data_IF_527074429145
#
_entry.id   IF_527074429145
#
_cell.length_a   1.000
_cell.length_b   1.000
_cell.length_c   1.000
_cell.angle_alpha   90.00
_cell.angle_beta   90.00
_cell.angle_gamma   90.00
#
_symmetry.space_group_name_H-M   'P 1'
#
loop_
_entity.id
_entity.type
_entity.pdbx_description
1 polymer ?
#
# COMPACT_ATOMS: atom_id res chain seq x y z
N UNK A 1 -3.62 35.47 18.07
CA UNK A 1 -3.06 34.35 19.14
C UNK A 1 -3.76 35.20 20.70
N UNK A 2 -5.51 34.60 19.92
CA UNK A 2 -6.00 34.19 21.11
C UNK A 2 -7.89 33.65 20.60
N UNK A 3 -7.92 32.09 20.77
CA UNK A 3 -8.99 31.30 20.08
C UNK A 3 -8.08 30.34 19.62
N UNK A 4 -8.46 29.67 20.81
CA UNK A 4 -8.52 27.64 20.33
C UNK A 4 -8.53 27.03 21.85
N UNK A 5 -9.15 27.47 22.92
CA UNK A 5 -8.95 26.56 23.87
C UNK A 5 -10.35 26.53 24.43
N UNK A 6 -10.97 25.23 24.62
CA UNK A 6 -12.04 24.32 25.26
C UNK A 6 -12.33 23.68 24.57
N UNK A 7 -11.60 22.40 24.72
CA UNK A 7 -12.48 21.00 24.63
C UNK A 7 -12.14 19.84 25.50
N UNK A 8 -12.30 19.99 27.19
CA UNK A 8 -11.86 19.03 27.88
C UNK A 8 -12.89 18.86 29.08
N UNK A 9 -12.97 17.88 28.69
CA UNK A 9 -14.14 17.18 30.30
C UNK A 9 -13.69 15.47 29.91
N UNK A 10 -13.58 14.41 30.64
CA UNK A 10 -13.57 13.20 30.57
C UNK A 10 -14.03 12.68 31.77
N UNK A 11 -15.33 12.31 32.27
CA UNK A 11 -15.19 11.65 33.64
C UNK A 11 -14.79 9.98 33.28
N UNK A 12 -14.44 10.04 34.89
CA UNK A 12 -13.64 8.31 34.88
C UNK A 12 -15.05 7.62 35.76
N UNK A 13 -15.07 6.09 35.17
CA UNK A 13 -15.14 5.05 36.25
C UNK A 13 -14.51 3.72 35.83
N UNK A 14 -14.44 3.30 37.28
CA UNK A 14 -13.31 2.31 37.42
C UNK A 14 -13.57 0.76 37.35
N UNK A 15 -12.40 0.15 36.86
CA UNK A 15 -12.73 -1.54 36.78
C UNK A 15 -12.32 -1.66 37.97
N UNK A 16 -13.18 -3.12 38.45
CA UNK A 16 -12.73 -4.35 39.81
C UNK A 16 -12.07 -5.59 39.12
N UNK A 17 -10.78 -5.69 39.32
CA UNK A 17 -10.34 -6.93 39.24
C UNK A 17 -10.32 -8.23 39.65
N UNK A 18 -10.52 -9.70 38.97
CA UNK A 18 -10.75 -10.53 39.77
C UNK A 18 -9.47 -11.40 39.04
N UNK A 19 -8.53 -12.51 39.51
CA UNK A 19 -7.52 -13.26 38.64
C UNK A 19 -8.07 -14.82 38.87
N UNK A 20 -7.37 -15.46 37.22
CA UNK A 20 -7.25 -16.56 37.87
C UNK A 20 -6.46 -17.44 36.26
N UNK A 21 -5.51 -18.02 36.10
CA UNK A 21 -5.12 -19.19 35.28
C UNK A 21 -3.93 -18.98 35.00
N UNK A 22 -3.05 -19.68 35.63
CA UNK A 22 -1.15 -20.28 35.08
C UNK A 22 -1.87 -21.13 34.35
N UNK A 23 -0.66 -21.33 33.11
CA UNK A 23 -0.37 -22.33 31.99
C UNK A 23 0.47 -23.58 32.29
N UNK A 24 0.01 -24.56 31.72
CA UNK A 24 0.48 -25.93 31.40
C UNK A 24 1.55 -25.44 29.71
N UNK A 25 2.79 -25.79 29.35
CA UNK A 25 3.77 -26.63 28.35
C UNK A 25 3.74 -28.01 28.76
N UNK A 26 4.37 -29.27 27.90
CA UNK A 26 5.47 -28.31 26.95
C UNK A 26 4.71 -29.43 25.24
N UNK A 27 5.14 -30.04 24.25
CA UNK A 27 6.62 -29.69 24.11
C UNK A 27 7.13 -30.40 22.57
N UNK A 28 8.22 -30.47 22.42
CA UNK A 28 8.91 -30.40 21.11
C UNK A 28 9.17 -31.59 20.35
N UNK A 29 9.34 -31.89 18.80
CA UNK A 29 9.67 -33.16 18.65
C UNK A 29 10.12 -33.11 17.23
N UNK A 30 11.57 -33.46 17.16
CA UNK A 30 12.33 -33.20 16.03
C UNK A 30 12.28 -34.24 15.07
N UNK A 31 12.54 -34.06 13.76
CA UNK A 31 12.98 -34.61 12.17
C UNK A 31 12.20 -35.74 12.07
N UNK A 32 13.14 -36.55 10.90
CA UNK A 32 14.00 -36.35 10.14
C UNK A 32 13.92 -36.20 8.63
N UNK A 33 15.14 -35.80 7.91
CA UNK A 33 15.68 -35.35 6.72
C UNK A 33 15.26 -36.43 5.65
N UNK A 34 14.98 -35.79 4.30
CA UNK A 34 15.44 -36.31 2.81
C UNK A 34 15.85 -37.86 2.07
N UNK A 35 15.28 -38.09 0.93
CA UNK A 35 16.68 -38.11 0.18
C UNK A 35 16.58 -37.67 -1.14
N UNK A 36 17.76 -37.31 -1.97
CA UNK A 36 17.98 -36.58 -3.21
C UNK A 36 17.82 -38.14 -4.09
N UNK A 37 17.45 -37.59 -5.47
CA UNK A 37 17.57 -38.41 -6.71
C UNK A 37 18.33 -37.80 -7.94
N UNK A 38 19.18 -38.32 -8.60
CA UNK A 38 20.01 -37.39 -9.62
C UNK A 38 19.41 -37.69 -11.00
N UNK A 39 19.59 -36.79 -12.20
CA UNK A 39 19.74 -36.75 -13.61
C UNK A 39 20.06 -38.24 -14.24
N UNK A 40 19.25 -38.11 -15.48
CA UNK A 40 19.64 -38.83 -16.51
C UNK A 40 19.07 -38.87 -17.36
N UNK A 41 20.56 -37.82 -18.49
CA UNK A 41 19.98 -37.33 -20.26
C UNK A 41 20.53 -38.56 -20.59
N UNK A 42 19.09 -38.75 -21.80
CA UNK A 42 19.60 -39.26 -23.19
C UNK A 42 19.70 -38.68 -24.18
N UNK A 43 20.38 -38.43 -24.96
CA UNK A 43 20.22 -37.60 -26.78
C UNK A 43 19.32 -38.94 -27.71
N UNK A 44 19.04 -38.11 -28.82
CA UNK A 44 18.80 -39.02 -30.15
C UNK A 44 18.13 -38.30 -30.98
N UNK A 45 18.99 -38.11 -31.84
CA UNK A 45 18.83 -37.36 -33.28
C UNK A 45 18.74 -38.29 -34.13
N UNK A 46 18.08 -38.39 -35.13
CA UNK A 46 17.95 -38.86 -36.76
C UNK A 46 16.89 -37.98 -37.48
N UNK A 47 17.37 -37.75 -38.61
CA UNK A 47 16.83 -37.52 -39.85
C UNK A 47 15.60 -37.30 -40.24
N UNK A 48 15.19 -36.73 -41.57
CA UNK A 48 14.74 -36.71 -42.66
C UNK A 48 13.88 -36.96 -43.40
N UNK A 49 12.53 -36.31 -43.92
CA UNK A 49 12.13 -35.99 -45.32
C UNK A 49 11.57 -37.53 -45.92
N UNK A 50 9.98 -37.61 -45.90
CA UNK A 50 9.25 -37.94 -47.39
C UNK A 50 7.89 -37.05 -47.74
N UNK A 51 8.37 -36.45 -48.40
CA UNK A 51 7.12 -35.78 -49.27
C UNK A 51 6.29 -37.69 -50.26
N UNK A 52 4.88 -37.00 -49.70
CA UNK A 52 3.79 -37.74 -50.26
C UNK A 52 2.72 -36.94 -50.32
N UNK A 53 2.20 -36.35 -51.45
CA UNK A 53 1.27 -35.61 -52.30
C UNK A 53 0.17 -36.94 -52.76
N UNK A 54 -1.42 -36.57 -52.02
CA UNK A 54 -2.35 -37.23 -52.82
C UNK A 54 -3.67 -36.90 -52.16
N UNK A 55 -4.98 -36.71 -52.57
CA UNK A 55 -5.47 -35.68 -52.88
C UNK A 55 -6.66 -35.17 -52.03
N UNK A 56 -7.05 -33.65 -52.17
CA UNK A 56 -8.30 -33.47 -51.39
C UNK A 56 -9.82 -34.27 -51.48
N UNK A 57 -10.17 -34.66 -50.49
CA UNK A 57 -11.52 -34.70 -50.34
C UNK A 57 -11.93 -33.48 -49.31
N UNK A 58 -13.08 -32.92 -50.21
CA UNK A 58 -13.58 -31.47 -49.48
C UNK A 58 -14.52 -32.14 -48.73
N UNK A 59 -14.16 -32.43 -47.35
CA UNK A 59 -15.28 -32.54 -45.75
C UNK A 59 -15.49 -31.04 -45.65
N UNK A 60 -16.47 -31.31 -45.53
CA UNK A 60 -17.22 -29.79 -44.77
C UNK A 60 -16.95 -29.62 -43.21
N UNK A 61 -15.85 -29.65 -42.49
CA UNK A 61 -16.03 -29.51 -41.24
C UNK A 61 -16.84 -28.74 -40.83
N UNK A 62 -18.04 -29.42 -39.87
CA UNK A 62 -18.46 -28.47 -38.67
C UNK A 62 -17.48 -28.32 -37.67
N UNK A 63 -17.25 -26.69 -37.96
CA UNK A 63 -16.20 -25.68 -37.05
C UNK A 63 -17.07 -26.42 -35.90
N UNK A 64 -16.80 -27.33 -34.84
CA UNK A 64 -16.99 -27.36 -33.62
C UNK A 64 -15.87 -26.49 -32.63
N UNK A 65 -16.77 -25.74 -32.73
CA UNK A 65 -15.33 -23.76 -32.14
C UNK A 65 -14.57 -24.84 -30.91
N UNK A 66 -13.51 -24.73 -31.10
CA UNK A 66 -12.53 -25.08 -30.10
C UNK A 66 -12.23 -24.48 -28.95
N UNK A 67 -12.92 -24.71 -27.98
CA UNK A 67 -12.74 -23.85 -27.21
C UNK A 67 -11.20 -23.64 -26.47
N UNK A 68 -10.67 -22.21 -26.51
CA UNK A 68 -9.37 -22.24 -26.30
C UNK A 68 -9.25 -22.61 -24.72
N UNK A 69 -9.11 -23.64 -24.30
CA UNK A 69 -9.12 -23.91 -22.86
C UNK A 69 -7.87 -23.26 -22.13
N UNK A 70 -7.16 -22.32 -22.62
CA UNK A 70 -6.17 -21.43 -22.02
C UNK A 70 -6.71 -20.60 -21.46
N UNK A 71 -7.71 -20.07 -22.37
CA UNK A 71 -8.10 -18.89 -22.13
C UNK A 71 -9.60 -18.52 -20.96
N UNK A 72 -10.28 -20.22 -20.73
CA UNK A 72 -10.87 -20.19 -20.06
C UNK A 72 -10.05 -20.94 -18.62
N UNK A 73 -9.16 -21.19 -18.26
CA UNK A 73 -8.26 -21.39 -17.07
C UNK A 73 -7.81 -19.88 -17.00
N UNK A 74 -7.15 -19.19 -17.37
CA UNK A 74 -7.19 -17.78 -17.33
C UNK A 74 -7.97 -17.02 -16.55
N UNK A 75 -9.12 -17.11 -17.25
CA UNK A 75 -10.72 -16.39 -16.53
C UNK A 75 -11.03 -16.61 -14.90
N UNK A 76 -10.62 -18.19 -15.19
CA UNK A 76 -10.87 -18.79 -13.81
C UNK A 76 -10.12 -18.86 -12.81
N UNK A 77 -8.74 -18.21 -12.95
CA UNK A 77 -7.81 -18.18 -12.15
C UNK A 77 -7.67 -16.74 -11.78
N UNK A 78 -8.05 -15.82 -12.29
CA UNK A 78 -8.38 -14.56 -12.52
C UNK A 78 -9.48 -14.23 -11.66
N UNK A 79 -10.47 -14.88 -11.58
CA UNK A 79 -11.97 -14.97 -10.68
C UNK A 79 -11.81 -15.57 -9.73
N UNK A 80 -10.77 -16.24 -8.77
CA UNK A 80 -10.64 -17.24 -7.63
C UNK A 80 -9.64 -15.83 -7.41
N UNK A 81 -8.55 -15.15 -8.01
CA UNK A 81 -8.31 -13.54 -7.48
C UNK A 81 -8.81 -13.06 -6.94
N UNK A 82 -9.99 -12.25 -7.87
CA UNK A 82 -10.57 -10.98 -7.71
C UNK A 82 -11.79 -11.58 -6.51
N UNK A 83 -12.31 -12.68 -5.97
CA UNK A 83 -13.10 -13.12 -5.13
C UNK A 83 -12.48 -13.82 -3.87
N UNK A 84 -11.08 -13.03 -3.76
CA UNK A 84 -10.21 -13.14 -2.54
C UNK A 84 -9.73 -11.69 -2.38
N UNK A 85 -9.50 -11.22 -3.33
CA UNK A 85 -9.29 -9.66 -3.40
C UNK A 85 -10.06 -8.40 -3.15
N UNK A 86 -11.24 -8.16 -3.29
CA UNK A 86 -12.30 -7.36 -3.24
C UNK A 86 -13.32 -7.62 -2.26
N UNK A 87 -13.13 -6.32 -1.17
CA UNK A 87 -14.30 -6.75 -0.15
C UNK A 87 -16.31 -7.49 -0.68
N UNK A 88 -16.26 -7.72 0.11
CA UNK A 88 -17.53 -9.06 0.15
C UNK A 88 -18.78 -8.27 1.31
N UNK A 89 -18.86 -7.06 1.38
CA UNK A 89 -19.51 -6.66 1.99
C UNK A 89 -21.02 -7.48 2.93
N UNK A 90 -21.23 -7.51 4.37
CA UNK A 90 -21.95 -8.16 4.84
C UNK A 90 -23.28 -7.85 4.17
N UNK A 91 -24.59 -8.81 3.97
CA UNK A 91 -25.52 -8.49 3.87
C UNK A 91 -26.38 -7.54 4.67
N UNK A 92 -26.91 -5.99 3.75
CA UNK A 92 -27.20 -5.18 4.85
C UNK A 92 -26.58 -4.26 5.26
N UNK A 93 -25.29 -3.68 4.81
CA UNK A 93 -24.23 -2.72 5.31
C UNK A 93 -24.98 -1.59 3.60
N UNK A 94 -25.36 -0.45 4.52
CA UNK A 94 -25.39 0.29 3.26
C UNK A 94 -24.18 0.50 2.51
N UNK A 95 -24.31 0.47 0.90
CA UNK A 95 -22.88 0.82 0.54
C UNK A 95 -23.13 2.60 -0.19
N UNK A 96 -22.67 3.41 1.42
CA UNK A 96 -22.91 4.89 0.81
C UNK A 96 -21.53 4.59 -0.42
N UNK A 97 -21.62 4.46 -1.45
CA UNK A 97 -20.67 4.71 -2.53
C UNK A 97 -20.55 6.27 -2.43
N UNK A 98 -19.67 7.18 -1.68
CA UNK A 98 -19.13 7.95 -2.16
C UNK A 98 -19.04 8.19 -3.73
N UNK A 99 -19.73 8.28 -4.79
CA UNK A 99 -19.85 8.39 -5.86
C UNK A 99 -18.67 7.37 -6.82
N UNK A 100 -19.61 6.35 -7.20
CA UNK A 100 -18.62 5.19 -8.46
C UNK A 100 -17.25 4.77 -8.36
N UNK A 101 -16.83 4.92 -7.31
CA UNK A 101 -15.35 4.33 -7.24
C UNK A 101 -15.33 3.22 -7.49
N UNK A 102 -15.42 2.44 -8.56
CA UNK A 102 -15.04 1.10 -9.19
C UNK A 102 -13.22 0.81 -8.41
N UNK A 103 -13.14 -0.63 -8.07
CA UNK A 103 -11.40 -0.46 -8.11
C UNK A 103 -11.04 -0.65 -9.61
N UNK A 104 -9.87 -0.24 -9.73
CA UNK A 104 -9.96 -0.70 -11.47
C UNK A 104 -9.06 -2.04 -11.25
N UNK A 105 -9.00 -2.83 -10.72
CA UNK A 105 -9.08 -4.37 -10.70
C UNK A 105 -10.21 -4.79 -11.39
N UNK A 106 -11.68 -3.92 -10.89
CA UNK A 106 -13.08 -4.43 -11.17
C UNK A 106 -13.10 -4.36 -12.64
N UNK A 107 -12.26 -3.65 -13.63
CA UNK A 107 -12.57 -3.21 -15.08
C UNK A 107 -11.47 -3.73 -15.59
N UNK A 108 -10.51 -4.53 -15.12
CA UNK A 108 -9.80 -5.29 -15.43
C UNK A 108 -10.04 -6.42 -16.66
N UNK A 109 -11.14 -6.95 -16.56
CA UNK A 109 -11.55 -8.18 -17.47
C UNK A 109 -12.01 -7.59 -18.75
N UNK A 110 -12.74 -6.12 -18.91
CA UNK A 110 -12.84 -5.29 -20.12
C UNK A 110 -11.77 -4.90 -20.78
N UNK A 111 -11.02 -5.00 -20.22
CA UNK A 111 -9.48 -4.20 -20.72
C UNK A 111 -8.71 -5.19 -21.55
N UNK A 112 -9.26 -6.59 -21.27
CA UNK A 112 -8.16 -7.96 -22.10
C UNK A 112 -9.02 -8.16 -23.47
N UNK A 113 -9.78 -7.75 -23.69
CA UNK A 113 -10.13 -7.64 -25.15
C UNK A 113 -9.56 -7.01 -26.31
N UNK A 114 -8.13 -5.95 -25.95
CA UNK A 114 -7.88 -5.04 -26.72
C UNK A 114 -7.24 -5.83 -27.82
N UNK A 115 -6.87 -5.20 -29.28
CA UNK A 115 -6.12 -5.73 -30.05
C UNK A 115 -4.53 -5.60 -29.56
N UNK A 116 -3.74 -5.38 -28.57
CA UNK A 116 -2.81 -5.49 -27.78
C UNK A 116 -2.98 -6.04 -26.68
N UNK A 117 -3.76 -6.89 -25.98
CA UNK A 117 -3.55 -7.14 -25.25
C UNK A 117 -2.98 -7.90 -24.51
N UNK A 118 -2.02 -8.76 -25.17
CA UNK A 118 -0.94 -9.93 -25.15
C UNK A 118 0.14 -9.78 -23.86
N UNK A 119 0.44 -8.36 -23.43
CA UNK A 119 1.27 -7.71 -22.24
C UNK A 119 0.01 -7.50 -21.13
N UNK A 120 -0.98 -7.01 -21.16
CA UNK A 120 -1.69 -6.77 -20.20
C UNK A 120 -2.55 -8.72 -19.55
N UNK A 121 -2.38 -9.04 -20.32
CA UNK A 121 -2.85 -10.59 -20.64
C UNK A 121 -2.41 -11.73 -19.59
N UNK A 122 -0.91 -11.44 -20.37
CA UNK A 122 -0.12 -11.79 -19.64
C UNK A 122 0.27 -11.58 -17.93
N UNK A 123 0.35 -10.17 -17.63
CA UNK A 123 0.24 -9.54 -16.35
C UNK A 123 -0.73 -10.34 -15.43
N UNK A 124 -1.59 -10.32 -16.30
CA UNK A 124 -2.85 -10.70 -15.54
C UNK A 124 -3.06 -12.03 -14.94
N UNK A 125 -3.04 -13.38 -15.99
CA UNK A 125 -2.20 -14.23 -16.11
C UNK A 125 -1.26 -14.73 -14.88
N UNK A 126 0.45 -14.13 -14.97
CA UNK A 126 0.63 -14.16 -13.55
C UNK A 126 0.32 -13.77 -12.44
N UNK A 127 -0.26 -12.57 -12.25
CA UNK A 127 -1.23 -12.50 -11.01
C UNK A 127 -1.57 -13.17 -10.41
N UNK A 128 -2.25 -13.83 -10.62
CA UNK A 128 -3.35 -15.08 -10.86
C UNK A 128 -2.90 -15.95 -10.38
N UNK A 129 -1.95 -16.71 -11.33
CA UNK A 129 -1.47 -17.56 -11.70
C UNK A 129 -0.01 -18.06 -10.12
N UNK A 130 0.19 -16.80 -9.82
CA UNK A 130 1.16 -16.60 -8.44
C UNK A 130 0.45 -16.65 -7.38
N UNK A 131 -0.63 -15.57 -7.57
CA UNK A 131 -1.61 -15.67 -6.01
C UNK A 131 -2.04 -17.06 -5.49
N UNK A 132 -3.01 -17.35 -7.02
CA UNK A 132 -3.51 -18.52 -6.54
C UNK A 132 -2.56 -20.41 -6.08
N UNK A 133 -1.19 -20.10 -7.17
CA UNK A 133 -0.44 -21.30 -6.47
C UNK A 133 0.24 -20.73 -4.85
N UNK A 134 0.26 -19.89 -4.72
CA UNK A 134 0.29 -19.81 -3.16
C UNK A 134 -1.00 -19.88 -2.29
N UNK A 135 -2.13 -19.66 -2.69
CA UNK A 135 -3.28 -19.97 -1.74
C UNK A 135 -3.52 -21.24 -1.71
N UNK A 136 -3.37 -21.99 -2.58
CA UNK A 136 -3.47 -23.38 -2.43
C UNK A 136 -2.17 -24.46 -2.70
N UNK A 137 -0.55 -23.55 -1.78
CA UNK A 137 0.64 -24.42 -1.70
C UNK A 137 0.77 -24.96 -2.95
N UNK A 138 0.54 -24.70 -4.36
CA UNK A 138 0.78 -25.17 -5.66
C UNK A 138 2.10 -24.37 -6.11
N UNK A 139 3.28 -25.18 -5.87
CA UNK A 139 4.54 -24.18 -6.11
C UNK A 139 4.31 -24.50 -7.59
N UNK A 140 3.84 -25.42 -8.69
CA UNK A 140 4.05 -25.35 -9.80
C UNK A 140 3.26 -24.29 -10.53
N UNK A 141 2.13 -24.01 -10.28
CA UNK A 141 1.69 -22.77 -10.61
C UNK A 141 2.01 -21.17 -9.86
N UNK A 142 2.82 -21.23 -9.28
CA UNK A 142 3.33 -20.44 -8.33
C UNK A 142 4.75 -20.21 -9.80
N UNK A 143 5.49 -21.33 -10.05
CA UNK A 143 6.47 -21.08 -10.59
C UNK A 143 6.10 -20.69 -12.23
N UNK A 144 4.91 -21.32 -12.41
CA UNK A 144 4.28 -20.43 -13.84
C UNK A 144 4.14 -19.24 -13.44
N UNK A 145 2.91 -18.71 -12.71
CA UNK A 145 3.06 -16.85 -12.83
C UNK A 145 4.57 -16.11 -12.56
N UNK A 146 5.95 -16.78 -11.95
CA UNK A 146 7.02 -16.10 -12.19
C UNK A 146 7.53 -16.15 -13.59
N UNK A 147 7.13 -17.07 -14.24
CA UNK A 147 7.69 -17.51 -15.80
C UNK A 147 7.16 -16.29 -16.73
N UNK A 148 5.60 -16.38 -16.18
CA UNK A 148 4.26 -15.25 -17.04
C UNK A 148 4.83 -14.18 -16.61
N UNK A 149 5.54 -13.50 -15.34
CA UNK A 149 6.00 -12.17 -15.16
C UNK A 149 7.02 -11.64 -15.56
N UNK A 150 8.13 -12.34 -15.74
CA UNK A 150 9.52 -12.43 -16.57
C UNK A 150 9.02 -11.86 -17.56
N UNK A 151 8.31 -12.50 -18.76
CA UNK A 151 8.27 -12.80 -19.64
C UNK A 151 7.13 -11.47 -20.15
N UNK A 152 6.17 -11.03 -19.40
CA UNK A 152 5.85 -9.68 -19.57
C UNK A 152 6.19 -8.72 -19.17
N UNK A 153 7.70 -8.37 -18.26
CA UNK A 153 8.55 -7.64 -18.14
C UNK A 153 9.33 -7.40 -18.91
N UNK A 154 9.95 -8.67 -19.99
CA UNK A 154 10.37 -8.25 -20.73
C UNK A 154 9.49 -7.72 -22.67
N UNK A 155 8.60 -8.18 -22.13
CA UNK A 155 7.78 -7.43 -23.59
C UNK A 155 7.38 -5.77 -23.00
N UNK A 156 7.09 -5.62 -21.68
CA UNK A 156 7.02 -4.40 -21.15
C UNK A 156 7.94 -3.12 -21.41
N UNK A 157 9.74 -3.71 -21.11
CA UNK A 157 10.46 -3.08 -21.54
C UNK A 157 10.99 -2.63 -23.11
N UNK A 158 10.67 -3.87 -23.78
CA UNK A 158 10.93 -3.34 -25.18
C UNK A 158 9.64 -2.53 -25.98
N UNK A 159 8.86 -2.58 -25.19
CA UNK A 159 7.56 -1.45 -25.43
C UNK A 159 7.70 0.19 -25.23
N UNK A 160 8.33 0.03 -24.00
CA UNK A 160 9.15 1.57 -23.44
C UNK A 160 10.00 2.89 -24.92
N UNK A 161 10.75 1.91 -25.67
CA UNK A 161 11.63 2.77 -26.78
C UNK A 161 10.38 3.37 -27.84
N UNK A 162 9.54 2.35 -27.61
CA UNK A 162 8.20 2.31 -29.60
C UNK A 162 7.87 3.85 -29.37
N UNK A 163 7.30 4.32 -30.66
CA UNK A 163 6.65 5.52 -31.19
C UNK A 163 4.93 5.15 -31.23
N UNK A 164 3.89 5.56 -30.68
CA UNK A 164 3.02 5.04 -30.79
C UNK A 164 2.21 4.05 -29.69
N UNK A 165 3.28 3.96 -27.99
CA UNK A 165 2.95 3.57 -26.98
C UNK A 165 1.56 2.80 -26.46
N UNK A 166 0.50 2.67 -26.46
CA UNK A 166 -0.93 2.29 -25.83
C UNK A 166 -0.78 2.44 -24.11
N UNK A 167 -0.63 3.76 -24.36
CA UNK A 167 0.05 4.27 -22.85
C UNK A 167 -1.26 3.53 -21.47
N UNK A 168 -2.63 3.80 -22.31
CA UNK A 168 -3.22 3.00 -20.90
C UNK A 168 -3.26 1.85 -20.70
N UNK A 169 -2.63 0.94 -21.50
CA UNK A 169 -2.34 -0.58 -21.48
C UNK A 169 -1.30 -0.66 -21.02
N UNK A 170 -0.58 -0.01 -21.09
CA UNK A 170 0.69 -0.34 -20.52
C UNK A 170 0.57 0.10 -19.08
N UNK A 171 0.24 1.06 -18.60
CA UNK A 171 0.02 1.42 -17.14
C UNK A 171 -0.82 0.75 -16.42
N UNK A 172 -1.84 0.05 -16.72
CA UNK A 172 -2.89 -0.95 -16.26
C UNK A 172 -1.97 -2.44 -16.09
N UNK A 173 -0.99 -2.78 -16.93
CA UNK A 173 -0.07 -3.95 -16.76
C UNK A 173 0.87 -3.51 -15.63
N UNK A 174 1.43 -1.84 -15.79
CA UNK A 174 2.58 -1.51 -14.66
C UNK A 174 1.58 -2.07 -13.12
N UNK A 175 0.59 -1.45 -13.24
CA UNK A 175 -0.48 -1.48 -11.80
C UNK A 175 -0.54 -2.67 -11.54
N UNK A 176 -0.60 -4.12 -12.71
CA UNK A 176 -0.55 -5.38 -12.23
C UNK A 176 0.69 -5.99 -11.53
N UNK A 177 1.36 -5.36 -12.31
CA UNK A 177 2.96 -5.67 -12.01
C UNK A 177 3.31 -5.41 -10.68
N UNK A 178 2.63 -3.97 -9.96
CA UNK A 178 2.97 -3.41 -8.74
C UNK A 178 2.14 -4.50 -7.53
N UNK A 179 1.14 -4.61 -7.65
CA UNK A 179 0.17 -5.93 -7.43
C UNK A 179 1.28 -6.75 -7.09
N UNK A 180 1.39 -7.80 -8.14
CA UNK A 180 2.16 -9.02 -8.25
C UNK A 180 3.02 -8.85 -6.99
N UNK A 181 3.81 -7.42 -7.36
CA UNK A 181 5.12 -7.55 -5.59
C UNK A 181 4.71 -7.10 -4.43
N UNK A 182 2.87 -6.83 -4.47
CA UNK A 182 2.60 -6.87 -2.87
C UNK A 182 2.15 -8.04 -2.85
N UNK A 183 1.75 -8.91 -3.53
CA UNK A 183 1.76 -10.32 -3.37
C UNK A 183 2.66 -11.26 -2.76
N UNK A 184 3.14 -11.31 -4.40
CA UNK A 184 4.37 -12.56 -4.06
C UNK A 184 5.97 -11.55 -3.87
N UNK A 185 6.02 -10.57 -3.71
CA UNK A 185 7.00 -9.83 -3.46
C UNK A 185 8.55 -10.51 -3.58
N UNK A 186 8.58 -10.59 -4.70
CA UNK A 186 10.13 -11.48 -5.11
C UNK A 186 11.31 -10.86 -4.84
N UNK A 187 11.77 -9.85 -4.65
CA UNK A 187 12.11 -8.66 -4.81
C UNK A 187 12.71 -7.89 -3.75
N UNK A 188 12.10 -8.49 -2.28
CA UNK A 188 11.73 -7.16 -1.77
C UNK A 188 10.74 -5.72 -1.91
N UNK A 189 10.93 -4.84 -1.61
CA UNK A 189 10.76 -3.60 -1.97
C UNK A 189 11.36 -3.44 -3.13
N UNK A 190 12.68 -3.30 -3.86
CA UNK A 190 12.81 -3.37 -4.63
C UNK A 190 12.56 -3.57 -6.25
N UNK A 191 11.58 -4.55 -6.02
CA UNK A 191 11.09 -5.30 -7.20
C UNK A 191 9.73 -4.02 -7.46
N UNK A 192 8.74 -3.73 -6.30
CA UNK A 192 7.75 -3.31 -6.58
C UNK A 192 7.92 -1.63 -6.55
N UNK A 193 9.50 -1.10 -6.28
CA UNK A 193 10.11 0.28 -6.58
C UNK A 193 10.14 0.35 -8.27
N UNK A 194 10.70 -0.53 -8.82
CA UNK A 194 11.51 -0.61 -10.04
C UNK A 194 10.02 -0.24 -11.11
N UNK A 195 9.09 -1.02 -10.59
CA UNK A 195 7.25 -0.59 -11.22
C UNK A 195 7.03 0.43 -11.55
N UNK A 196 7.02 1.19 -10.39
CA UNK A 196 6.25 2.66 -9.97
C UNK A 196 7.50 3.36 -10.73
N UNK A 197 8.66 3.21 -10.82
CA UNK A 197 9.54 3.86 -11.66
C UNK A 197 9.36 4.12 -13.24
N UNK A 198 8.76 2.71 -13.86
CA UNK A 198 8.70 2.48 -14.65
C UNK A 198 7.10 3.16 -15.02
N UNK A 199 6.07 3.70 -14.53
CA UNK A 199 4.96 3.75 -14.47
C UNK A 199 5.30 5.27 -14.79
N UNK A 200 6.35 5.84 -13.77
CA UNK A 200 6.72 7.75 -13.84
C UNK A 200 7.82 7.75 -15.52
N UNK A 201 8.35 6.76 -16.30
CA UNK A 201 8.66 7.05 -17.16
C UNK A 201 7.86 7.39 -18.47
N UNK A 202 7.09 6.19 -18.27
CA UNK A 202 6.01 6.46 -19.48
C UNK A 202 4.99 7.46 -18.99
N UNK A 203 4.84 7.98 -17.85
CA UNK A 203 4.18 9.36 -18.23
C UNK A 203 4.78 10.26 -18.01
N UNK A 204 5.90 10.22 -17.72
CA UNK A 204 6.59 11.86 -17.90
C UNK A 204 6.66 11.92 -19.86
N UNK A 205 6.83 10.64 -20.43
CA UNK A 205 6.79 10.57 -21.86
C UNK A 205 5.68 10.64 -22.71
N UNK A 206 4.85 10.56 -22.25
CA UNK A 206 3.56 10.38 -22.86
C UNK A 206 2.44 11.14 -22.49
N UNK A 207 2.57 11.69 -21.35
CA UNK A 207 1.16 12.03 -20.53
C UNK A 207 0.05 13.00 -21.67
N UNK A 208 0.38 13.64 -22.53
CA UNK A 208 -0.28 13.77 -23.73
C UNK A 208 -1.49 13.07 -24.49
N UNK A 209 -0.97 11.57 -24.16
CA UNK A 209 -1.44 10.77 -25.07
C UNK A 209 -2.38 9.63 -24.05
N UNK A 210 -2.27 10.16 -22.53
CA UNK A 210 -3.18 9.62 -21.91
C UNK A 210 -4.66 10.32 -21.70
N UNK A 211 -5.62 8.93 -22.16
CA UNK A 211 -7.00 9.17 -22.25
C UNK A 211 -7.59 10.04 -21.28
N UNK A 212 -8.43 10.97 -20.63
CA UNK A 212 -9.21 11.54 -19.95
C UNK A 212 -10.39 10.66 -19.37
N UNK A 213 -10.55 9.51 -19.10
CA UNK A 213 -12.11 8.77 -19.03
C UNK A 213 -11.40 8.32 -17.73
N UNK A 214 -12.58 7.30 -17.18
CA UNK A 214 -12.35 6.95 -15.17
C UNK A 214 -11.50 6.43 -15.42
N UNK A 215 -11.14 5.21 -16.28
CA UNK A 215 -10.02 4.37 -16.13
C UNK A 215 -8.71 4.85 -15.70
N UNK A 216 -8.03 6.03 -16.44
CA UNK A 216 -7.19 6.86 -16.48
C UNK A 216 -7.07 7.50 -15.28
N UNK A 217 -8.07 8.09 -14.38
CA UNK A 217 -8.16 8.85 -13.24
C UNK A 217 -7.63 7.87 -12.60
N UNK A 218 -8.84 6.62 -12.45
CA UNK A 218 -8.03 5.32 -11.13
C UNK A 218 -6.88 4.55 -11.47
N UNK A 219 -6.23 4.87 -12.57
CA UNK A 219 -4.99 4.27 -12.54
C UNK A 219 -4.31 5.29 -12.11
N UNK A 220 -4.38 6.85 -11.90
CA UNK A 220 -3.61 8.16 -11.73
C UNK A 220 -3.14 7.83 -10.34
N UNK A 221 -4.89 7.80 -9.76
CA UNK A 221 -5.13 7.51 -8.30
C UNK A 221 -3.98 6.50 -7.66
N UNK A 222 -3.82 5.32 -8.15
CA UNK A 222 -3.28 4.16 -7.72
C UNK A 222 -1.82 4.36 -7.92
N UNK A 223 -1.72 5.19 -9.22
CA UNK A 223 -0.03 5.98 -9.15
C UNK A 223 0.41 6.80 -8.27
N UNK A 224 -0.10 8.13 -8.16
CA UNK A 224 0.01 8.83 -6.89
C UNK A 224 0.38 8.05 -5.43
N UNK A 225 -0.78 7.15 -4.98
CA UNK A 225 -0.74 6.82 -3.81
C UNK A 225 0.72 5.89 -3.95
N UNK A 226 0.91 4.90 -4.51
CA UNK A 226 2.54 4.13 -4.66
C UNK A 226 3.33 5.17 -4.60
N UNK A 227 3.54 6.60 -5.69
CA UNK A 227 4.29 7.04 -5.87
C UNK A 227 4.90 8.51 -4.18
N UNK A 228 3.41 8.47 -3.07
CA UNK A 228 3.73 9.28 -2.05
C UNK A 228 4.48 8.26 -1.48
N UNK A 229 3.63 6.97 -1.66
CA UNK A 229 4.66 5.92 -0.58
C UNK A 229 6.10 6.04 -0.60
N UNK A 230 6.79 5.45 -1.91
CA UNK A 230 8.27 5.96 -2.13
C UNK A 230 8.86 7.04 -1.54
N UNK A 231 8.09 8.33 -1.86
CA UNK A 231 8.57 9.42 -1.67
C UNK A 231 8.84 9.63 0.05
N UNK A 232 7.93 9.21 0.18
CA UNK A 232 8.20 9.39 2.15
C UNK A 232 9.13 8.24 2.55
N UNK A 233 8.79 7.40 1.80
CA UNK A 233 10.35 6.15 2.30
C UNK A 233 11.82 6.77 2.15
N UNK A 234 11.81 7.06 0.81
CA UNK A 234 13.35 8.50 0.42
C UNK A 234 13.35 9.48 0.97
N UNK A 235 12.46 9.93 1.98
CA UNK A 235 12.39 11.31 2.35
C UNK A 235 12.83 12.48 1.29
N UNK A 236 12.09 12.06 0.38
CA UNK A 236 12.30 12.65 -1.05
C UNK A 236 11.09 13.48 -2.06
N UNK A 237 10.50 14.37 -2.40
CA UNK A 237 9.39 14.79 -2.53
C UNK A 237 8.64 14.08 -4.51
N UNK A 238 7.70 13.84 -3.92
CA UNK A 238 7.14 12.86 -5.30
C UNK A 238 7.36 14.10 -6.53
N UNK A 239 7.07 15.29 -6.09
CA UNK A 239 7.06 16.44 -7.20
C UNK A 239 8.01 16.68 -7.73
N UNK A 240 8.75 16.92 -6.83
CA UNK A 240 9.97 17.52 -7.20
C UNK A 240 10.64 16.20 -8.29
N UNK A 241 10.61 15.43 -7.90
CA UNK A 241 11.05 14.18 -8.19
C UNK A 241 10.80 14.01 -9.72
N UNK A 242 9.45 14.05 -9.77
CA UNK A 242 8.01 14.30 -10.89
C UNK A 242 7.25 14.99 -11.24
N UNK A 243 7.82 15.87 -11.96
CA UNK A 243 6.91 17.30 -12.27
C UNK A 243 5.95 16.88 -12.90
N UNK A 244 5.38 16.17 -13.65
CA UNK A 244 3.73 15.81 -14.48
C UNK A 244 2.94 15.82 -13.52
N UNK A 245 3.18 15.32 -12.51
CA UNK A 245 1.99 15.08 -11.17
C UNK A 245 0.99 16.36 -11.38
N UNK A 246 1.96 17.64 -11.50
CA UNK A 246 1.36 18.55 -11.68
C UNK A 246 0.53 19.17 -12.26
N UNK A 247 0.90 18.25 -13.89
CA UNK A 247 0.18 18.83 -14.98
C UNK A 247 -1.54 17.62 -15.47
N UNK A 248 -1.03 16.22 -14.70
CA UNK A 248 -1.59 15.07 -14.55
C UNK A 248 -2.56 15.15 -13.45
N UNK A 249 -2.57 16.22 -12.66
CA UNK A 249 -3.19 16.91 -11.28
C UNK A 249 -4.78 17.60 -12.47
N UNK A 250 -6.19 17.09 -12.47
CA UNK A 250 -7.00 18.15 -12.39
C UNK A 250 -6.83 19.33 -11.96
N UNK A 251 -7.39 20.95 -12.46
CA UNK A 251 -7.93 21.38 -11.58
C UNK A 251 -8.99 21.21 -10.68
N UNK A 252 -8.64 20.77 -9.31
CA UNK A 252 -9.89 20.43 -8.59
C UNK A 252 -11.21 19.05 -8.94
N UNK A 253 -10.83 18.12 -9.43
CA UNK A 253 -12.07 16.97 -9.28
C UNK A 253 -12.58 17.10 -7.68
N UNK A 254 -13.73 16.96 -7.69
CA UNK A 254 -14.93 16.85 -6.84
C UNK A 254 -14.67 15.85 -6.06
N UNK A 255 -13.82 14.84 -6.25
CA UNK A 255 -13.36 13.72 -5.08
C UNK A 255 -12.75 13.87 -3.91
N UNK A 256 -13.21 13.64 -2.93
CA UNK A 256 -12.65 13.55 -1.65
C UNK A 256 -11.63 13.18 -1.75
N UNK A 257 -11.38 12.11 -2.03
CA UNK A 257 -10.59 10.81 -2.19
C UNK A 257 -9.06 11.50 -2.54
N UNK A 258 -9.29 12.07 -3.84
CA UNK A 258 -8.39 12.90 -4.78
C UNK A 258 -7.91 13.79 -4.38
N UNK A 259 -8.51 14.76 -3.26
CA UNK A 259 -8.08 15.74 -2.96
C UNK A 259 -6.87 15.68 -1.43
N UNK A 260 -7.87 14.65 -0.67
CA UNK A 260 -6.62 14.05 0.68
C UNK A 260 -4.98 13.72 -0.56
N UNK A 261 -4.99 12.76 -1.35
CA UNK A 261 -4.09 12.56 -1.94
C UNK A 261 -3.14 13.54 -2.65
N UNK A 262 -3.80 14.46 -2.89
CA UNK A 262 -2.95 15.80 -4.22
C UNK A 262 -2.16 16.32 -2.10
N UNK A 263 -2.88 16.67 -1.18
CA UNK A 263 -2.04 16.95 0.05
C UNK A 263 -1.06 16.35 0.42
N UNK A 264 -1.84 14.71 0.70
CA UNK A 264 -0.31 14.12 1.12
C UNK A 264 0.88 14.20 -0.22
N UNK A 265 0.50 14.43 -1.49
CA UNK A 265 1.68 14.35 -2.41
C UNK A 265 2.26 15.78 -1.97
N UNK A 266 1.81 16.82 -1.78
CA UNK A 266 2.35 18.15 -1.05
C UNK A 266 3.16 17.84 0.29
N UNK A 267 2.38 16.61 0.90
CA UNK A 267 3.15 16.70 2.46
C UNK A 267 4.93 16.02 1.88
N UNK A 268 5.20 15.40 1.13
CA UNK A 268 6.23 14.84 -0.17
C UNK A 268 7.31 15.78 0.08
N UNK A 269 7.01 17.02 -0.35
CA UNK A 269 7.44 18.26 -0.47
C UNK A 269 8.39 18.69 0.88
N UNK A 270 7.22 18.48 1.74
CA UNK A 270 7.63 18.80 3.33
C UNK A 270 8.70 17.90 4.13
N UNK A 271 8.65 16.64 3.24
CA UNK A 271 9.32 16.01 3.93
C UNK A 271 10.93 15.59 3.60
N UNK A 272 11.32 16.28 2.05
CA UNK A 272 12.15 16.80 2.00
C UNK A 272 12.92 17.91 2.40
N UNK A 273 11.99 18.26 2.12
CA UNK A 273 12.37 20.01 2.71
C UNK A 273 13.10 19.99 3.92
N UNK A 274 12.33 18.94 5.54
CA UNK A 274 12.74 18.98 6.69
C UNK A 274 14.66 17.86 6.74
N UNK A 275 14.16 17.50 5.66
CA UNK A 275 16.21 16.59 5.67
C UNK A 275 17.30 17.76 4.96
N UNK A 276 16.67 19.50 4.50
CA UNK A 276 17.37 20.00 3.96
C UNK A 276 17.56 21.53 4.46
N UNK A 277 16.74 21.75 5.49
CA UNK A 277 16.79 23.43 6.03
C UNK A 277 18.20 23.40 7.02
N UNK A 278 18.66 24.72 6.46
CA UNK A 278 19.65 24.93 6.75
C UNK A 278 19.73 26.17 7.50
N UNK A 279 19.12 27.19 7.23
CA UNK A 279 18.72 28.35 7.21
C UNK A 279 17.42 28.64 8.38
N UNK A 280 17.40 30.04 8.88
CA UNK A 280 16.15 30.28 9.53
C UNK A 280 15.43 30.69 8.51
N UNK A 281 15.47 31.21 7.86
CA UNK A 281 14.50 31.75 5.86
C UNK A 281 13.47 29.72 6.05
N UNK A 282 14.69 28.83 5.62
CA UNK A 282 14.07 27.43 5.18
C UNK A 282 12.90 27.12 6.11
N UNK A 283 13.62 27.33 7.46
CA UNK A 283 12.40 26.80 8.55
C UNK A 283 11.36 27.37 8.57
N UNK A 284 11.31 28.63 8.54
CA UNK A 284 10.17 29.40 8.38
C UNK A 284 9.57 29.26 7.15
N UNK A 285 9.73 29.32 5.89
CA UNK A 285 9.48 28.32 4.56
C UNK A 285 8.55 27.42 5.00
N UNK A 286 9.20 26.09 5.81
CA UNK A 286 8.67 24.85 5.71
C UNK A 286 7.58 25.10 6.83
N UNK A 287 7.78 25.73 7.84
CA UNK A 287 6.63 25.91 9.17
C UNK A 287 5.46 26.34 8.64
N UNK A 288 5.82 27.60 7.43
CA UNK A 288 4.36 28.63 6.86
C UNK A 288 3.52 27.35 6.07
N UNK A 289 4.37 26.67 5.29
CA UNK A 289 3.70 25.27 3.95
C UNK A 289 3.16 23.70 5.21
N UNK A 290 3.63 23.86 6.40
CA UNK A 290 3.39 23.11 7.13
C UNK A 290 1.70 23.24 7.64
N UNK A 291 1.73 24.60 8.14
CA UNK A 291 0.30 25.19 8.81
C UNK A 291 -0.33 25.42 7.54
N UNK A 292 -0.18 25.84 6.23
CA UNK A 292 -1.15 25.67 4.39
C UNK A 292 -1.49 24.51 4.68
N UNK A 293 -0.72 23.31 4.81
CA UNK A 293 -1.20 21.86 4.39
C UNK A 293 -2.03 21.41 5.39
N UNK A 294 -1.74 21.69 6.79
CA UNK A 294 -2.91 21.35 7.83
C UNK A 294 -4.35 21.98 7.98
N UNK A 295 -4.10 23.63 7.60
CA UNK A 295 -5.15 23.81 7.50
C UNK A 295 -6.42 23.38 5.96
N UNK A 296 -5.41 22.92 5.00
CA UNK A 296 -6.29 22.12 3.72
C UNK A 296 -6.64 20.87 4.44
N UNK A 297 -6.12 20.34 4.81
CA UNK A 297 -6.26 19.14 5.46
C UNK A 297 -7.42 18.62 6.60
N UNK A 298 -7.64 19.79 7.05
CA UNK A 298 -8.80 20.33 7.87
C UNK A 298 -9.71 20.58 7.73
N UNK A 299 -9.80 21.38 6.59
CA UNK A 299 -10.78 22.28 5.92
C UNK A 299 -11.61 20.66 5.31
N UNK A 300 -10.72 19.85 4.77
CA UNK A 300 -10.92 18.81 3.50
C UNK A 300 -12.01 18.04 4.58
N UNK A 301 -11.42 17.56 6.08
CA UNK A 301 -12.44 16.69 6.66
C UNK A 301 -13.66 17.71 7.19
N UNK A 302 -13.59 18.94 7.71
CA UNK A 302 -15.00 19.69 8.10
C UNK A 302 -15.96 19.73 6.93
N UNK A 303 -15.40 19.41 5.54
CA UNK A 303 -16.21 19.21 4.58
C UNK A 303 -17.24 17.74 3.98
N UNK A 304 -15.73 16.67 4.52
CA UNK A 304 -16.16 15.57 4.46
C UNK A 304 -17.09 15.01 5.13
N UNK A 305 -17.76 15.96 6.47
CA UNK A 305 -18.29 15.27 7.48
C UNK A 305 -19.59 16.36 6.99
N UNK A 306 -19.47 17.13 6.61
CA UNK A 306 -21.00 17.58 6.09
C UNK A 306 -21.80 16.85 5.11
N UNK A 307 -20.88 15.76 3.87
CA UNK A 307 -21.79 15.13 3.18
C UNK A 307 -22.63 13.91 4.11
N UNK A 308 -22.87 13.91 5.37
CA UNK A 308 -23.39 13.35 6.02
C UNK A 308 -23.55 13.52 7.32
N UNK A 309 -25.25 13.94 7.84
CA UNK A 309 -25.69 14.29 8.82
C UNK A 309 -25.29 13.12 10.00
N UNK A 310 -25.53 11.93 9.80
CA UNK A 310 -24.82 10.50 10.71
C UNK A 310 -23.59 11.08 10.53
N UNK A 311 -22.27 10.18 11.99
CA UNK A 311 -21.30 9.84 11.96
C UNK A 311 -20.71 9.20 11.17
N UNK A 312 -19.69 9.36 10.31
CA UNK A 312 -18.98 8.50 9.11
C UNK A 312 -18.11 7.67 9.67
N UNK A 313 -18.05 7.53 11.24
CA UNK A 313 -17.56 5.92 11.76
C UNK A 313 -18.26 5.93 13.08
N UNK A 314 -17.73 5.08 14.30
CA UNK A 314 -18.56 4.85 15.17
C UNK A 314 -17.12 4.06 15.97
N UNK A 315 -17.02 4.13 17.62
CA UNK A 315 -16.01 3.43 17.95
C UNK A 315 -16.58 2.33 18.56
N UNK A 316 -15.88 0.89 18.51
CA UNK A 316 -16.16 -0.44 18.92
C UNK A 316 -14.78 -0.72 19.95
N UNK A 317 -15.50 -1.87 20.57
CA UNK A 317 -14.36 -2.63 21.15
C UNK A 317 -13.78 -3.69 20.05
N UNK A 318 -12.26 -3.49 20.52
CA UNK A 318 -11.16 -4.24 19.05
C UNK A 318 -11.21 -5.85 19.65
N UNK A 319 -11.71 -6.62 18.69
CA UNK A 319 -11.54 -8.21 19.23
C UNK A 319 -10.45 -8.81 18.18
N UNK A 320 -10.37 -8.12 17.16
CA UNK A 320 -9.30 -7.66 15.90
C UNK A 320 -8.24 -9.23 16.42
N UNK A 321 -7.96 -9.34 18.07
CA UNK A 321 -6.99 -10.53 18.09
C UNK A 321 -5.77 -9.94 17.72
N UNK A 322 -5.24 -8.95 17.38
CA UNK A 322 -3.45 -8.43 17.12
C UNK A 322 -2.96 -8.50 18.28
N UNK A 323 -2.07 -9.39 18.51
CA UNK A 323 -1.22 -8.79 20.02
C UNK A 323 -0.02 -10.14 19.61
N UNK A 324 1.31 -9.08 19.41
CA UNK A 324 2.41 -9.60 19.79
C UNK A 324 3.09 -9.40 21.27
N UNK A 325 2.21 -8.83 21.77
CA UNK A 325 2.91 -7.99 23.32
C UNK A 325 2.36 -9.09 23.87
N UNK A 326 3.64 -8.98 25.17
CA UNK A 326 3.29 -10.10 26.40
C UNK A 326 2.61 -9.56 27.42
N UNK A 327 2.20 -7.91 26.61
CA UNK A 327 1.20 -7.02 28.16
C UNK A 327 0.17 -8.00 27.72
N UNK A 328 -0.72 -8.47 29.25
CA UNK A 328 -1.99 -8.54 29.39
C UNK A 328 -2.90 -7.27 28.47
N UNK A 329 -3.14 -6.19 28.48
CA UNK A 329 -3.45 -5.23 27.85
C UNK A 329 -3.53 -4.94 26.49
N UNK A 330 -4.67 -4.72 25.81
CA UNK A 330 -4.40 -4.59 24.32
C UNK A 330 -4.03 -2.87 24.32
N UNK A 331 -2.94 -2.84 23.63
CA UNK A 331 -2.60 -1.83 22.96
C UNK A 331 -3.64 -0.56 22.81
N UNK A 332 -4.36 -1.03 21.84
CA UNK A 332 -5.54 -0.37 21.12
C UNK A 332 -6.97 -1.76 21.76
N UNK A 333 -7.44 -0.79 22.69
CA UNK A 333 -8.55 -1.55 23.10
C UNK A 333 -9.93 -0.98 22.16
N UNK A 334 -10.30 0.02 21.59
CA UNK A 334 -11.37 0.20 20.54
C UNK A 334 -10.62 0.14 19.02
N UNK A 335 -11.71 -0.25 18.36
CA UNK A 335 -11.13 0.15 16.76
C UNK A 335 -12.31 1.05 16.11
N UNK A 336 -12.18 1.72 15.01
CA UNK A 336 -13.12 2.12 14.05
C UNK A 336 -14.16 1.14 13.54
N UNK A 337 -15.37 1.80 13.52
CA UNK A 337 -16.39 0.92 12.63
C UNK A 337 -16.75 2.31 11.48
N UNK A 338 -16.12 2.07 10.34
CA UNK A 338 -16.51 2.95 9.07
C UNK A 338 -17.77 2.42 8.27
N UNK A 339 -18.57 3.65 7.85
CA UNK A 339 -19.79 3.36 7.12
C UNK A 339 -19.27 2.69 6.03
N UNK A 340 -18.71 3.17 5.47
CA UNK A 340 -17.72 2.43 3.99
C UNK A 340 -15.93 1.95 4.15
N UNK A 341 -15.79 1.27 3.31
CA UNK A 341 -14.25 0.97 3.05
C UNK A 341 -13.28 1.83 2.29
N UNK A 342 -14.67 2.93 1.26
CA UNK A 342 -14.09 4.22 0.72
C UNK A 342 -13.78 5.82 1.99
N UNK A 343 -14.61 5.64 2.98
CA UNK A 343 -14.73 6.57 3.83
C UNK A 343 -13.39 6.34 4.76
N UNK A 344 -13.35 4.54 5.06
CA UNK A 344 -12.02 4.22 5.90
C UNK A 344 -10.90 4.84 5.37
N UNK A 345 -10.77 4.65 4.00
CA UNK A 345 -9.43 4.54 2.88
C UNK A 345 -9.22 6.56 2.96
N UNK A 346 -9.93 7.42 3.12
CA UNK A 346 -10.20 8.74 3.35
C UNK A 346 -9.55 8.92 4.89
N UNK A 347 -10.77 8.64 5.29
CA UNK A 347 -9.90 8.61 6.86
C UNK A 347 -8.14 8.55 7.14
N UNK A 348 -7.69 6.87 6.69
CA UNK A 348 -6.58 6.07 6.86
C UNK A 348 -5.41 7.65 6.35
N UNK A 349 -5.75 7.97 5.16
CA UNK A 349 -5.21 8.94 4.39
C UNK A 349 -4.95 10.36 5.06
N UNK A 350 -6.21 10.77 5.30
CA UNK A 350 -6.03 11.94 6.55
C UNK A 350 -5.54 11.84 7.70
N UNK A 351 -5.56 10.61 8.46
CA UNK A 351 -4.46 10.54 9.81
C UNK A 351 -3.26 10.45 9.32
N UNK A 352 -2.87 9.63 8.26
CA UNK A 352 -1.65 10.01 7.78
C UNK A 352 -0.87 11.20 6.96
N UNK A 353 -1.61 12.18 6.69
CA UNK A 353 -1.03 13.36 6.05
C UNK A 353 -0.71 14.34 7.16
N UNK A 354 -1.91 14.16 8.33
CA UNK A 354 -1.27 14.98 9.60
C UNK A 354 -0.86 14.33 10.65
N UNK A 355 -0.21 13.02 10.44
CA UNK A 355 1.08 12.54 10.94
C UNK A 355 2.34 12.70 10.46
N UNK A 356 2.41 12.76 9.03
CA UNK A 356 3.71 14.38 8.52
C UNK A 356 4.15 15.32 8.49
N UNK A 357 2.91 16.02 8.63
CA UNK A 357 2.58 16.94 9.11
C UNK A 357 3.00 17.46 10.54
N UNK A 358 2.61 17.06 11.47
CA UNK A 358 3.19 17.10 12.57
C UNK A 358 4.03 16.27 13.38
N UNK A 359 4.88 15.80 12.44
CA UNK A 359 6.15 15.16 13.00
C UNK A 359 7.39 16.06 12.42
N UNK A 360 7.39 16.37 11.30
CA UNK A 360 8.06 17.89 10.65
C UNK A 360 7.96 18.65 11.43
N UNK A 361 6.66 19.10 11.74
CA UNK A 361 6.84 20.36 12.52
C UNK A 361 7.36 20.10 13.97
N UNK A 362 7.47 19.05 15.06
CA UNK A 362 7.77 18.09 16.13
C UNK A 362 9.12 18.47 15.75
N UNK A 363 9.73 17.60 14.69
CA UNK A 363 11.41 17.72 14.29
C UNK A 363 11.74 19.74 13.88
N UNK A 364 11.38 19.95 13.49
CA UNK A 364 11.36 21.78 13.00
C UNK A 364 11.75 22.42 14.95
N UNK A 365 10.68 22.18 16.11
CA UNK A 365 10.72 22.55 17.05
C UNK A 365 12.04 21.87 18.06
N UNK A 366 12.46 20.80 17.73
CA UNK A 366 13.52 20.05 18.42
C UNK A 366 14.68 20.32 18.04
N UNK A 367 14.96 21.31 16.51
CA UNK A 367 15.89 22.04 16.12
C UNK A 367 16.33 23.00 16.88
N UNK A 368 15.23 23.95 16.34
CA UNK A 368 14.85 25.05 16.89
C UNK A 368 15.94 25.03 18.36
N UNK A 369 15.44 24.49 19.52
CA UNK A 369 15.35 24.08 20.61
C UNK A 369 17.17 23.51 20.99
N UNK A 370 17.90 22.64 20.17
CA UNK A 370 18.66 22.51 20.45
C UNK A 370 20.09 24.12 20.06
N UNK A 371 19.73 24.76 18.93
CA UNK A 371 20.20 25.63 18.60
C UNK A 371 20.48 26.93 19.92
N UNK A 372 18.90 26.60 20.70
CA UNK A 372 19.48 27.82 21.57
C UNK A 372 19.87 27.58 23.41
N UNK A 373 20.30 26.03 23.44
CA UNK A 373 21.25 25.70 24.16
C UNK A 373 22.54 25.73 24.10
N UNK A 374 23.39 26.01 23.11
CA UNK A 374 24.60 26.63 22.83
C UNK A 374 24.30 28.20 23.37
N UNK A 375 23.91 29.10 23.49
CA UNK A 375 23.65 30.51 23.78
C UNK A 375 23.63 30.61 25.71
N UNK A 376 22.96 29.55 26.14
CA UNK A 376 22.79 29.60 27.34
C UNK A 376 23.32 29.04 28.76
N UNK A 377 24.12 30.05 29.80
CA UNK A 377 24.76 28.86 30.79
C UNK A 377 23.66 27.64 31.25
N UNK A 378 24.22 26.63 31.50
CA UNK A 378 23.99 25.23 32.21
C UNK A 378 23.06 25.60 33.85
N UNK A 379 22.14 26.49 34.18
CA UNK A 379 21.82 26.49 35.43
C UNK A 379 19.92 26.44 35.29
N UNK A 380 19.52 26.72 34.29
CA UNK A 380 17.92 26.43 34.05
C UNK A 380 17.89 25.40 33.25
N UNK A 381 18.08 23.87 33.16
CA UNK A 381 18.12 22.74 32.42
C UNK A 381 16.77 21.86 33.11
N UNK A 382 16.53 21.87 34.37
CA UNK A 382 16.06 21.17 35.28
C UNK A 382 14.09 21.44 34.97
N UNK A 383 13.96 22.70 34.14
CA UNK A 383 12.16 22.45 34.27
C UNK A 383 11.52 21.77 32.44
N UNK A 384 12.50 21.94 31.55
CA UNK A 384 12.35 21.43 29.94
C UNK A 384 11.46 20.18 29.63
N UNK A 385 11.01 19.18 30.63
CA UNK A 385 10.15 18.35 30.26
C UNK A 385 8.84 18.55 29.74
N UNK A 386 8.19 19.81 28.78
CA UNK A 386 7.09 19.70 28.45
C UNK A 386 7.03 19.21 26.84
N UNK A 387 6.34 18.25 26.80
CA UNK A 387 6.23 17.21 25.55
C UNK A 387 5.87 18.85 24.57
N UNK A 388 6.20 18.51 23.32
CA UNK A 388 5.29 19.94 22.85
C UNK A 388 4.04 19.39 22.05
N UNK A 389 3.61 20.19 21.73
CA UNK A 389 2.05 19.89 21.18
C UNK A 389 1.84 19.39 20.02
N UNK A 390 3.09 19.59 18.64
CA UNK A 390 3.03 18.70 18.07
C UNK A 390 3.38 17.15 18.27
N UNK A 391 3.88 16.95 19.22
CA UNK A 391 4.39 15.66 19.46
C UNK A 391 3.08 14.71 19.79
N UNK A 392 2.55 15.29 20.67
CA UNK A 392 1.57 15.35 21.24
C UNK A 392 0.21 14.96 20.00
N UNK A 393 0.18 15.88 18.96
CA UNK A 393 -0.67 15.15 17.67
C UNK A 393 -0.56 14.33 16.66
N UNK A 394 0.91 14.19 16.25
CA UNK A 394 1.61 13.53 16.03
C UNK A 394 1.48 11.65 16.52
N UNK A 395 1.82 11.88 17.82
CA UNK A 395 1.22 10.27 18.31
C UNK A 395 -0.39 10.33 18.73
N UNK A 396 -1.37 11.32 18.63
CA UNK A 396 -2.72 10.68 18.15
C UNK A 396 -3.14 10.90 16.92
N UNK A 397 -2.58 11.19 15.74
CA UNK A 397 -2.81 10.26 14.81
C UNK A 397 -1.92 8.97 14.24
N UNK A 398 -1.14 9.15 14.81
CA UNK A 398 -0.28 7.30 14.67
C UNK A 398 -1.14 6.73 15.20
N UNK A 399 -1.94 6.76 16.57
CA UNK A 399 -2.69 5.90 17.33
C UNK A 399 -4.03 5.94 16.59
N UNK A 400 -4.59 6.65 15.59
CA UNK A 400 -6.12 6.64 14.74
C UNK A 400 -5.63 5.62 13.54
N UNK A 401 -4.56 6.02 13.23
CA UNK A 401 -4.29 4.72 12.28
C UNK A 401 -4.24 3.41 13.22
N UNK A 402 -3.94 3.33 13.97
CA UNK A 402 -3.90 1.79 14.65
C UNK A 402 -5.51 1.49 14.90
N UNK A 403 -6.20 2.02 15.21
CA UNK A 403 -7.35 2.08 15.48
C UNK A 403 -8.59 1.77 14.53
N UNK A 404 -7.86 2.27 13.09
CA UNK A 404 -8.35 1.55 11.91
C UNK A 404 -8.35 0.22 11.57
N UNK A 405 -7.04 -0.06 11.94
CA UNK A 405 -6.46 -1.60 11.10
C UNK A 405 -7.28 -2.72 11.59
N UNK A 406 -8.67 -2.67 12.95
CA UNK A 406 -9.44 -3.51 13.12
C UNK A 406 -10.44 -3.57 12.42
N UNK A 407 -10.91 -2.63 11.40
CA UNK A 407 -11.85 -2.67 10.37
C UNK A 407 -11.50 -3.17 8.90
N UNK A 408 -10.27 -2.81 8.52
CA UNK A 408 -9.82 -3.58 7.32
C UNK A 408 -9.43 -5.17 7.43
N UNK A 409 -9.33 -5.72 8.37
CA UNK A 409 -8.32 -7.05 8.27
C UNK A 409 -10.03 -7.60 9.28
N UNK A 410 -11.40 -7.08 9.08
CA UNK A 410 -12.26 -8.06 9.15
C UNK A 410 -12.36 -9.20 7.72
N UNK A 411 -13.22 -10.20 7.98
CA UNK A 411 -12.86 -11.46 7.02
C UNK A 411 -13.49 -11.07 5.99
N UNK A 412 -14.56 -10.00 5.85
CA UNK A 412 -15.13 -9.55 4.43
C UNK A 412 -14.25 -8.26 4.06
N UNK A 413 -13.79 -7.81 4.24
CA UNK A 413 -12.40 -6.89 3.32
C UNK A 413 -11.57 -6.69 2.90
N UNK A 414 -11.25 -8.53 2.98
CA UNK A 414 -10.66 -9.97 2.15
C UNK A 414 -8.85 -9.28 1.93
N UNK A 415 -8.37 -9.25 0.73
CA UNK A 415 -6.45 -8.64 0.69
C UNK A 415 -6.97 -7.37 0.42
N UNK A 416 -8.03 -6.70 -0.35
CA UNK A 416 -7.71 -4.94 -0.06
C UNK A 416 -8.19 -4.64 0.77
N UNK A 417 -8.20 -4.68 1.84
CA UNK A 417 -8.43 -4.15 3.43
C UNK A 417 -6.98 -4.11 3.34
N UNK A 418 -6.24 -5.22 3.29
CA UNK A 418 -4.71 -5.53 3.98
C UNK A 418 -4.37 -4.37 2.99
N UNK A 419 -4.40 -4.35 2.07
CA UNK A 419 -3.50 -3.78 1.18
C UNK A 419 -3.41 -2.41 1.61
N UNK A 420 -4.54 -1.52 1.89
CA UNK A 420 -5.13 -0.47 1.98
C UNK A 420 -4.34 0.13 3.24
N UNK A 421 -3.76 -0.47 4.67
CA UNK A 421 -2.99 -0.82 5.63
C UNK A 421 -1.88 -0.63 5.60
N UNK A 422 -1.07 -1.45 4.23
CA UNK A 422 0.39 -1.29 4.49
C UNK A 422 1.35 0.34 4.19
N UNK A 423 0.26 1.13 3.60
CA UNK A 423 0.92 2.60 3.65
C UNK A 423 0.90 3.30 5.21
N UNK A 424 -0.02 3.37 5.36
CA UNK A 424 -0.50 4.24 6.69
C UNK A 424 -0.13 3.34 7.88
N UNK A 425 0.10 2.00 7.95
CA UNK A 425 1.16 1.30 9.50
C UNK A 425 2.10 1.69 9.39
N UNK A 426 2.74 1.59 8.21
CA UNK A 426 3.95 1.84 7.98
C UNK A 426 4.46 3.51 8.53
N UNK A 427 3.61 4.26 7.90
CA UNK A 427 3.69 5.74 8.91
C UNK A 427 3.94 5.53 10.10
N UNK A 428 2.49 5.16 10.82
CA UNK A 428 2.71 4.90 12.09
C UNK A 428 3.94 4.17 12.82
N UNK A 429 4.28 2.80 12.87
CA UNK A 429 5.21 1.88 12.83
C UNK A 429 6.60 2.99 12.95
N UNK A 430 7.29 3.75 11.82
CA UNK A 430 8.08 4.72 12.11
C UNK A 430 8.24 5.57 12.87
N UNK A 431 6.72 5.83 12.81
CA UNK A 431 7.08 7.15 14.17
C UNK A 431 7.16 6.91 15.30
N UNK A 432 6.00 6.21 15.67
CA UNK A 432 6.54 5.08 17.05
C UNK A 432 7.79 4.52 17.16
N UNK A 433 8.28 3.49 16.13
CA UNK A 433 10.11 3.23 16.22
C UNK A 433 11.03 4.44 17.05
N UNK A 434 10.97 5.65 15.97
CA UNK A 434 11.40 6.30 16.11
C UNK A 434 11.82 7.49 17.27
N UNK A 435 10.25 7.57 18.11
CA UNK A 435 9.93 7.97 19.53
C UNK A 435 9.97 6.89 20.86
N UNK A 436 10.54 5.44 20.48
CA UNK A 436 10.53 5.06 21.74
C UNK A 436 9.23 4.35 22.02
N UNK A 437 8.23 4.69 21.23
CA UNK A 437 6.81 3.74 21.92
C UNK A 437 6.94 2.70 21.17
N UNK A 438 7.71 1.46 22.21
CA UNK A 438 8.09 0.01 22.03
C UNK A 438 7.01 -0.89 21.66
N UNK A 439 5.93 -0.91 22.68
CA UNK A 439 4.37 -1.71 22.57
C UNK A 439 3.46 -1.41 21.37
N UNK A 440 3.43 -0.28 20.95
CA UNK A 440 3.36 0.57 19.93
C UNK A 440 3.79 -0.31 18.57
N UNK A 441 4.84 0.03 18.48
CA UNK A 441 5.10 -0.79 17.25
C UNK A 441 5.79 -2.00 17.18
N UNK A 442 5.65 -2.81 17.77
CA UNK A 442 5.57 -3.69 18.28
C UNK A 442 3.88 -4.87 17.92
N UNK A 443 3.03 -3.72 18.10
CA UNK A 443 1.90 -4.14 17.88
C UNK A 443 1.83 -4.03 16.22
N UNK A 444 2.11 -3.00 15.68
CA UNK A 444 2.52 -2.66 14.40
C UNK A 444 2.98 -3.74 13.53
N UNK A 445 4.57 -4.50 14.09
CA UNK A 445 5.08 -5.80 13.66
C UNK A 445 4.06 -7.02 13.68
N UNK A 446 3.04 -6.97 14.59
CA UNK A 446 2.19 -7.90 14.16
C UNK A 446 0.92 -7.51 13.59
N UNK A 447 0.59 -6.43 12.93
CA UNK A 447 -0.27 -6.09 11.85
C UNK A 447 0.47 -6.39 10.91
N UNK A 448 1.64 -6.63 10.21
CA UNK A 448 2.17 -7.07 9.30
C UNK A 448 2.76 -8.34 9.07
N UNK A 449 2.51 -9.04 10.05
CA UNK A 449 2.65 -10.42 10.39
C UNK A 449 0.95 -10.77 10.00
N UNK A 450 -0.17 -10.54 10.22
CA UNK A 450 -1.04 -10.77 9.94
C UNK A 450 -1.66 -10.66 8.22
N UNK A 451 -0.91 -9.21 8.08
CA UNK A 451 -0.77 -8.92 6.63
C UNK A 451 -0.44 -9.84 5.64
N UNK A 452 0.64 -10.17 5.91
CA UNK A 452 1.79 -11.62 4.95
C UNK A 452 0.77 -12.94 5.15
N UNK A 453 -0.03 -12.68 6.01
CA UNK A 453 -0.82 -14.68 6.30
C UNK A 453 -2.01 -14.21 5.84
N UNK A 454 -2.77 -13.28 5.65
CA UNK A 454 -3.61 -12.70 4.55
C UNK A 454 -3.04 -12.58 2.56
N UNK A 455 -1.96 -13.18 2.60
CA UNK A 455 -1.16 -13.23 1.37
C UNK A 455 -0.34 -11.84 0.92
N UNK A 456 -0.08 -11.05 1.82
CA UNK A 456 0.15 -9.54 1.36
C UNK A 456 1.80 -9.78 1.96
N UNK A 457 2.47 -10.84 0.49
CA UNK A 457 4.08 -10.31 0.78
C UNK A 457 4.74 -9.30 1.18
N UNK A 458 4.94 -8.20 0.42
CA UNK A 458 5.23 -7.02 0.86
C UNK A 458 5.29 -6.81 2.48
N UNK A 459 4.25 -7.04 3.16
CA UNK A 459 4.02 -6.93 4.25
C UNK A 459 5.37 -7.44 5.52
N UNK A 460 5.67 -8.41 4.60
CA UNK A 460 7.00 -9.17 5.70
C UNK A 460 8.11 -8.55 5.53
N UNK A 461 8.28 -7.84 4.51
CA UNK A 461 9.27 -6.46 4.02
C UNK A 461 9.39 -5.30 4.74
N UNK A 462 8.28 -5.16 5.31
CA UNK A 462 8.03 -3.61 6.01
C UNK A 462 7.89 -4.07 7.29
N UNK A 463 7.78 -5.47 8.14
CA UNK A 463 7.76 -5.86 9.40
C UNK A 463 9.51 -5.93 9.54
N UNK A 464 9.79 -5.35 10.82
CA UNK A 464 11.37 -5.36 11.32
C UNK A 464 12.29 -4.15 10.30
N UNK A 465 11.74 -3.57 9.67
CA UNK A 465 12.35 -2.50 8.92
C UNK A 465 12.38 -1.28 9.02
N UNK A 466 13.22 -0.09 9.56
CA UNK A 466 13.37 1.25 9.83
C UNK A 466 13.38 1.46 8.76
N UNK A 467 12.31 2.98 8.49
CA UNK A 467 12.71 3.93 7.22
C UNK A 467 14.50 3.90 6.63
N UNK A 468 14.95 4.10 7.99
CA UNK A 468 16.21 4.53 7.86
C UNK A 468 17.26 3.66 6.94
N UNK A 469 16.90 2.08 7.09
CA UNK A 469 17.70 1.23 5.85
C UNK A 469 16.97 1.64 4.39
N UNK A 470 15.83 1.49 4.30
CA UNK A 470 15.02 2.37 3.59
C UNK A 470 16.00 3.29 2.22
N UNK A 471 16.41 4.23 3.11
CA UNK A 471 17.09 5.57 2.33
C UNK A 471 18.16 5.20 1.92
N UNK A 472 19.03 4.02 3.09
CA UNK A 472 20.33 4.18 2.52
C UNK A 472 20.44 2.99 0.83
N UNK A 473 19.65 2.79 0.81
CA UNK A 473 19.15 1.20 -0.19
C UNK A 473 19.88 0.23 -0.06
N UNK A 474 20.59 0.04 0.43
CA UNK A 474 21.36 -1.33 1.11
C UNK A 474 20.32 -2.08 1.50
N UNK A 475 19.47 -3.48 0.70
CA UNK A 475 19.30 -4.51 1.28
C UNK A 475 20.44 -5.18 2.26
N UNK A 476 20.27 -4.93 3.27
CA UNK A 476 21.25 -6.01 4.27
C UNK A 476 20.42 -7.31 4.05
N UNK A 477 21.29 -8.51 3.51
CA UNK A 477 20.79 -9.42 3.01
C UNK A 477 20.54 -10.25 4.11
N UNK A 478 19.43 -10.88 4.13
CA UNK A 478 18.89 -11.71 5.19
C UNK A 478 19.30 -13.14 5.56
N UNK A 479 19.29 -12.92 6.87
CA UNK A 479 19.93 -14.17 7.42
C UNK A 479 19.16 -15.42 6.77
N UNK A 480 20.37 -16.34 6.00
CA UNK A 480 20.29 -17.77 5.28
C UNK A 480 19.70 -18.64 6.31
#
# INVERSE_FOLDING_TARGET
>A
MERLRNFGDRSHIPIGSDPRFAPATPAIFNGPSAPVVSEVATTAKVDNTKNIIVPQKQCEDIQIGVVNVNSQIRSQLFSLFIDSYIPSPPVGHINLRCQQVTNVIEDFPSLMDGKNSQLFDRAISALAAAFVGKKFNDSRLTHHGVKLYNHAIQAFAALIPRTGLPVQEVLCANVVFQLYEVINCTYGFAGWMAHMQGANAVLARHEKSLKRDQLSTMLLRQLKLSNIFHAIGKSQSAISSFPMWKILSPPRVDDPLDEIIDILMECTVLVEKAGSVQTTQDLINAQNLCHELEWQAHSWHTRLKGISECPLYSLVPDDSGISRSKTRNAVFPERYEFISVDMAEAYMLYWAALLVISSVLYEFERRMASHQEDSIPHAAAESRSETTLFFHDALFYADQICRGVGYFIQPYMHILGGHNLLFPVAMSSQFFHGNGFYDRYDWCQGVFATLESMGLGLASVLQGTPWLTYKSGETENSPS
#
